data_IF_611654553837
#
_entry.id   IF_611654553837
#
_cell.length_a   1.000
_cell.length_b   1.000
_cell.length_c   1.000
_cell.angle_alpha   90.00
_cell.angle_beta   90.00
_cell.angle_gamma   90.00
#
_symmetry.space_group_name_H-M   'P 1'
#
loop_
_entity.id
_entity.type
_entity.pdbx_description
1 polymer ?
#
# COMPACT_ATOMS: atom_id res chain seq x y z
N UNK A 1 -8.08 10.44 -0.19
CA UNK A 1 -6.81 10.36 -0.03
C UNK A 1 -6.42 9.05 -1.37
N UNK A 2 -7.10 8.37 -1.49
CA UNK A 2 -6.45 7.10 -2.72
C UNK A 2 -7.12 7.38 -4.42
N UNK A 3 -8.18 8.10 -4.60
CA UNK A 3 -9.15 8.42 -5.03
C UNK A 3 -8.38 9.69 -5.75
N UNK A 4 -7.36 10.04 -5.41
CA UNK A 4 -6.91 11.48 -5.41
C UNK A 4 -5.40 10.82 -5.88
N UNK A 5 -5.10 9.67 -5.70
CA UNK A 5 -3.44 9.29 -5.91
C UNK A 5 -2.41 9.76 -4.94
N UNK A 6 -2.90 10.32 -3.79
CA UNK A 6 -2.10 10.94 -2.89
C UNK A 6 -1.44 9.14 -1.92
N UNK A 7 -0.44 8.33 -2.07
CA UNK A 7 0.28 7.49 -1.76
C UNK A 7 0.81 7.74 0.25
N UNK A 8 1.29 8.74 -0.30
CA UNK A 8 2.20 8.68 1.28
C UNK A 8 1.50 9.57 2.14
N UNK A 9 0.41 10.77 1.85
CA UNK A 9 -0.79 10.69 3.39
C UNK A 9 -1.63 9.68 3.40
N UNK A 10 -2.16 8.86 2.65
CA UNK A 10 -3.25 7.81 2.82
C UNK A 10 -2.05 6.40 3.31
N UNK A 11 -0.91 6.12 3.28
CA UNK A 11 0.24 5.10 4.16
C UNK A 11 0.16 5.88 5.43
N UNK A 12 0.26 7.02 5.49
CA UNK A 12 0.07 7.90 7.12
C UNK A 12 -1.24 7.55 7.98
N UNK A 13 -2.37 7.20 7.01
CA UNK A 13 -3.88 7.12 7.49
C UNK A 13 -3.31 5.35 7.95
N UNK A 14 -2.92 4.39 7.14
CA UNK A 14 -2.47 3.28 7.25
C UNK A 14 -2.01 2.75 8.74
N UNK A 15 -0.62 3.54 9.24
CA UNK A 15 0.04 3.64 10.08
C UNK A 15 -0.99 3.49 11.50
N UNK A 16 -1.66 5.02 11.70
CA UNK A 16 -2.59 4.87 12.38
C UNK A 16 -3.58 4.38 12.70
N UNK A 17 -4.39 3.35 11.86
CA UNK A 17 -5.54 2.72 11.63
C UNK A 17 -4.65 1.46 12.53
N UNK A 18 -3.40 0.93 11.82
CA UNK A 18 -2.80 -0.07 12.58
C UNK A 18 -2.42 0.36 14.33
N UNK A 19 -1.88 1.21 14.28
CA UNK A 19 -1.13 1.39 15.69
C UNK A 19 -3.02 1.34 16.50
N UNK A 20 -4.14 1.87 16.25
CA UNK A 20 -5.40 2.23 16.86
C UNK A 20 -5.58 0.41 17.20
N UNK A 21 -5.65 -0.20 15.76
CA UNK A 21 -6.19 -1.78 16.24
C UNK A 21 -5.40 -1.90 17.24
N UNK A 22 -3.84 -2.30 17.33
CA UNK A 22 -2.72 -2.99 18.00
C UNK A 22 -3.37 -2.24 19.67
N UNK A 23 -3.76 -1.00 20.02
CA UNK A 23 -4.64 -0.93 20.77
C UNK A 23 -5.80 -1.10 21.53
N UNK A 24 -6.40 -1.71 20.47
CA UNK A 24 -8.27 -2.16 20.87
C UNK A 24 -7.82 -3.36 21.13
N UNK A 25 -6.82 -3.71 20.35
CA UNK A 25 -6.76 -5.13 20.50
C UNK A 25 -6.03 -5.78 21.85
N UNK A 26 -4.50 -5.35 22.56
CA UNK A 26 -4.72 -5.06 23.72
C UNK A 26 -5.69 -4.92 24.87
N UNK A 27 -6.08 -3.95 24.67
CA UNK A 27 -7.22 -3.56 25.75
C UNK A 27 -8.57 -4.56 25.67
N UNK A 28 -8.37 -5.87 24.69
CA UNK A 28 -9.51 -6.99 24.84
C UNK A 28 -10.62 -6.36 24.08
N UNK A 29 -11.22 -4.97 23.71
CA UNK A 29 -11.94 -4.44 22.64
C UNK A 29 -12.61 -4.98 21.50
N UNK A 30 -11.56 -6.31 20.83
CA UNK A 30 -12.09 -6.62 20.37
C UNK A 30 -11.56 -8.14 20.01
N UNK A 31 -13.66 -8.99 19.71
CA UNK A 31 -13.10 -10.24 19.68
C UNK A 31 -11.94 -11.09 18.38
N UNK A 32 -11.67 -12.03 18.91
CA UNK A 32 -11.61 -13.10 17.76
C UNK A 32 -11.65 -13.29 16.15
N UNK A 33 -12.98 -13.26 15.82
CA UNK A 33 -13.70 -12.93 14.83
C UNK A 33 -13.54 -11.37 14.14
N UNK A 34 -13.85 -10.50 14.89
CA UNK A 34 -13.14 -9.19 14.33
C UNK A 34 -12.13 -8.62 14.16
N UNK A 35 -11.07 -9.61 15.08
CA UNK A 35 -9.55 -9.26 14.68
C UNK A 35 -8.75 -9.88 13.07
N UNK A 36 -9.64 -10.79 13.27
CA UNK A 36 -9.25 -11.33 11.10
C UNK A 36 -9.88 -10.45 10.20
N UNK A 37 -10.78 -9.58 10.51
CA UNK A 37 -11.60 -8.65 9.89
C UNK A 37 -11.10 -7.69 9.55
N UNK A 38 -10.61 -7.11 10.92
CA UNK A 38 -9.43 -6.06 10.84
C UNK A 38 -8.05 -6.01 10.31
N UNK A 39 -7.80 -6.91 10.52
CA UNK A 39 -6.24 -7.13 9.74
C UNK A 39 -6.21 -7.36 8.51
N UNK A 40 -7.59 -7.82 7.84
CA UNK A 40 -7.94 -7.97 6.44
C UNK A 40 -7.96 -6.67 5.75
N UNK A 41 -8.69 -6.09 6.49
CA UNK A 41 -8.69 -4.30 6.02
C UNK A 41 -7.53 -3.87 6.27
N UNK A 42 -6.79 -3.57 7.16
CA UNK A 42 -5.86 -2.70 7.18
C UNK A 42 -4.72 -3.62 6.11
N UNK A 43 -4.69 -4.79 5.97
CA UNK A 43 -3.05 -5.13 4.57
C UNK A 43 -4.05 -4.52 3.28
N UNK A 44 -5.68 -5.01 3.17
CA UNK A 44 -6.09 -4.52 1.89
C UNK A 44 -5.83 -2.82 1.52
N UNK A 45 -5.84 -1.91 2.47
CA UNK A 45 -5.69 -0.76 2.53
C UNK A 45 -4.13 -0.75 2.33
N UNK A 46 -3.26 -1.43 3.00
CA UNK A 46 -2.01 -0.98 2.61
C UNK A 46 -1.25 -1.67 1.63
N UNK A 47 -1.77 -2.76 0.62
CA UNK A 47 -1.46 -3.21 -0.56
C UNK A 47 -2.24 -2.14 -2.01
N UNK A 48 -3.13 -1.04 -1.40
CA UNK A 48 -3.99 -0.06 -2.16
C UNK A 48 -3.09 0.70 -2.61
N UNK A 49 -2.28 1.05 -1.13
CA UNK A 49 -1.05 2.25 -1.19
C UNK A 49 0.23 2.00 -1.66
N UNK A 50 0.78 0.75 -1.46
CA UNK A 50 1.21 0.35 -1.96
C UNK A 50 2.21 0.21 -3.76
N UNK A 51 0.66 -0.19 -3.92
CA UNK A 51 0.51 -0.10 -5.72
C UNK A 51 0.43 0.99 -6.09
N UNK A 52 -0.40 1.91 -5.31
CA UNK A 52 -0.33 3.55 -6.03
C UNK A 52 1.03 4.23 -5.50
N UNK A 53 1.80 4.13 -4.23
CA UNK A 53 3.15 4.48 -4.40
C UNK A 53 4.17 3.99 -5.74
N UNK A 54 3.98 2.39 -5.86
CA UNK A 54 4.76 1.78 -7.21
C UNK A 54 4.60 2.74 -8.47
N UNK A 55 3.36 2.73 -8.65
CA UNK A 55 2.95 3.83 -9.86
C UNK A 55 3.34 5.03 -10.33
N UNK A 56 3.27 5.79 -8.42
CA UNK A 56 3.72 7.01 -8.93
C UNK A 56 5.23 7.28 -8.81
N UNK A 57 5.77 6.23 -8.45
CA UNK A 57 7.39 6.04 -9.07
C UNK A 57 7.62 5.37 -9.80
N UNK A 58 7.01 5.06 -11.05
CA UNK A 58 7.30 4.31 -11.84
C UNK A 58 6.74 5.72 -12.96
N UNK A 59 5.87 6.41 -13.17
CA UNK A 59 5.27 7.58 -14.03
C UNK A 59 6.90 8.77 -13.82
N UNK A 60 7.30 8.71 -12.37
CA UNK A 60 8.51 9.46 -12.51
C UNK A 60 10.31 8.87 -12.85
N UNK A 61 9.75 7.29 -13.73
CA UNK A 61 10.83 6.67 -14.22
C UNK A 61 11.66 6.03 -12.75
N UNK A 62 11.22 6.03 -11.65
CA UNK A 62 12.01 5.54 -10.41
C UNK A 62 13.32 6.35 -10.32
N UNK A 63 13.69 7.79 -9.81
CA UNK A 63 14.68 8.50 -10.02
C UNK A 63 15.69 7.98 -9.42
N UNK A 64 15.20 7.72 -8.00
CA UNK A 64 16.24 7.23 -6.69
C UNK A 64 16.75 5.48 -6.94
N UNK A 65 16.59 4.50 -8.01
CA UNK A 65 17.14 3.81 -7.90
C UNK A 65 17.61 3.15 -9.46
N UNK A 66 18.53 2.16 -9.01
CA UNK A 66 19.29 1.98 -9.71
C UNK A 66 18.95 1.77 -11.78
N UNK A 67 19.31 2.60 -12.59
CA UNK A 67 18.83 2.73 -13.88
C UNK A 67 18.55 1.13 -14.64
N UNK A 68 19.53 0.32 -13.81
CA UNK A 68 19.26 -1.11 -14.70
C UNK A 68 17.92 -1.99 -13.83
N UNK A 69 17.61 -1.41 -12.36
CA UNK A 69 16.42 -2.03 -12.01
C UNK A 69 15.06 -1.33 -12.36
N UNK A 70 15.37 -0.22 -12.72
CA UNK A 70 14.12 1.01 -13.00
C UNK A 70 13.42 0.34 -14.57
N UNK A 71 14.62 0.27 -15.63
CA UNK A 71 14.53 -0.06 -16.87
C UNK A 71 13.55 -1.54 -16.88
N UNK A 72 14.06 -2.72 -16.10
CA UNK A 72 13.66 -3.53 -15.84
C UNK A 72 12.30 -3.96 -14.89
N UNK A 73 12.08 -3.22 -13.85
CA UNK A 73 10.73 -3.13 -13.41
C UNK A 73 10.00 -2.01 -14.23
N UNK A 74 10.21 -1.26 -15.09
CA UNK A 74 9.39 -0.68 -15.97
C UNK A 74 8.62 -1.37 -17.38
N UNK A 75 9.86 -2.13 -17.69
CA UNK A 75 9.11 -2.63 -18.91
C UNK A 75 8.03 -4.32 -18.50
N UNK A 76 8.60 -4.39 -17.37
CA UNK A 76 7.50 -5.55 -16.46
C UNK A 76 6.15 -5.09 -16.32
N UNK A 77 6.39 -3.36 -15.76
CA UNK A 77 4.89 -3.18 -15.33
C UNK A 77 4.67 -2.76 -17.03
N UNK A 78 4.76 -2.52 -18.04
CA UNK A 78 4.23 -2.25 -19.01
C UNK A 78 3.65 -3.91 -19.55
N UNK A 79 4.69 -4.86 -19.51
CA UNK A 79 3.82 -5.93 -19.93
C UNK A 79 2.86 -6.44 -19.35
N UNK A 80 2.69 -6.15 -17.82
CA UNK A 80 1.29 -6.39 -16.62
C UNK A 80 0.20 -5.87 -17.11
N UNK A 81 0.31 -4.50 -17.63
CA UNK A 81 -0.69 -3.33 -18.19
C UNK A 81 -0.84 -3.78 -19.76
N UNK A 82 -0.82 -4.46 -20.46
CA UNK A 82 -0.85 -4.69 -21.88
C UNK A 82 -1.57 -6.49 -21.51
N UNK A 83 -1.38 -7.21 -20.77
CA UNK A 83 -2.01 -8.25 -20.49
C UNK A 83 -3.50 -8.02 -19.49
N UNK A 84 -3.61 -7.44 -18.78
CA UNK A 84 -4.79 -7.21 -18.44
C UNK A 84 -5.62 -6.22 -19.19
#
# INVERSE_FOLDING_TARGET
>A
LMENQLALPAYEQVLKAAHTFNLLDARGAISVTERAAYIGRIRNLARSVAASYLDSRARLGFPMAPKAWADEILAKLEKEKKAA
#
